data_IF_216589546638
#
_entry.id   IF_216589546638
#
_cell.length_a   1.000
_cell.length_b   1.000
_cell.length_c   1.000
_cell.angle_alpha   90.00
_cell.angle_beta   90.00
_cell.angle_gamma   90.00
#
_symmetry.space_group_name_H-M   'P 1'
#
loop_
_entity.id
_entity.type
_entity.pdbx_description
1 polymer ?
#
# COMPACT_ATOMS: atom_id res chain seq x y z
N UNK A 1 -5.73 -33.59 1.61
CA UNK A 1 -6.33 -32.34 2.45
C UNK A 1 -5.95 -31.29 1.69
N UNK A 2 -7.60 -30.36 1.15
CA UNK A 2 -7.47 -29.76 0.90
C UNK A 2 -7.23 -28.32 2.47
N UNK A 3 -5.68 -27.62 2.35
CA UNK A 3 -5.87 -26.79 3.29
C UNK A 3 -6.65 -25.26 3.09
N UNK A 4 -7.39 -25.46 3.93
CA UNK A 4 -7.59 -23.72 4.63
C UNK A 4 -8.90 -23.07 3.98
N UNK A 5 -10.55 -23.82 3.77
CA UNK A 5 -11.37 -22.75 3.85
C UNK A 5 -12.50 -23.81 4.65
N UNK A 6 -12.37 -22.41 6.24
CA UNK A 6 -13.24 -22.70 7.40
C UNK A 6 -14.72 -22.65 6.92
N UNK A 7 -15.41 -23.51 6.36
CA UNK A 7 -16.95 -23.18 6.19
C UNK A 7 -17.52 -23.57 7.65
N UNK A 8 -17.83 -22.65 7.91
CA UNK A 8 -18.48 -23.11 9.09
C UNK A 8 -18.96 -21.19 9.74
N UNK A 9 -20.69 -21.12 9.68
CA UNK A 9 -20.93 -20.20 10.45
C UNK A 9 -20.73 -20.10 11.74
N UNK A 10 -19.83 -18.68 12.15
CA UNK A 10 -20.21 -18.42 13.75
C UNK A 10 -21.03 -17.77 14.54
N UNK A 11 -22.17 -17.90 14.82
CA UNK A 11 -22.93 -16.80 15.55
C UNK A 11 -22.37 -16.36 16.79
N UNK A 12 -22.02 -14.92 17.33
CA UNK A 12 -21.96 -14.18 18.32
C UNK A 12 -23.25 -13.20 19.09
N UNK A 13 -23.13 -13.71 20.40
CA UNK A 13 -24.41 -13.26 21.23
C UNK A 13 -23.86 -11.93 22.19
N UNK A 14 -23.90 -10.76 22.40
CA UNK A 14 -23.69 -9.96 23.14
C UNK A 14 -24.42 -9.00 23.27
N UNK A 15 -24.39 -8.51 24.55
CA UNK A 15 -25.40 -7.00 24.66
C UNK A 15 -24.84 -6.05 24.23
N UNK A 16 -25.47 -5.07 23.32
CA UNK A 16 -24.92 -4.30 22.47
C UNK A 16 -23.96 -4.15 21.28
N UNK A 17 -23.97 -5.46 20.51
CA UNK A 17 -23.14 -5.80 19.73
C UNK A 17 -23.32 -5.20 18.35
N UNK A 18 -24.48 -4.91 18.33
CA UNK A 18 -24.63 -3.58 16.76
C UNK A 18 -24.53 -2.57 17.26
N UNK A 19 -24.17 -2.19 18.33
CA UNK A 19 -23.36 -0.89 18.24
C UNK A 19 -22.14 -1.01 18.32
N UNK A 20 -21.68 -1.68 18.65
CA UNK A 20 -19.94 -2.16 18.74
C UNK A 20 -19.55 -2.25 17.48
N UNK A 21 -20.42 -3.22 16.59
CA UNK A 21 -20.04 -3.52 15.27
C UNK A 21 -20.03 -2.28 14.30
N UNK A 22 -21.05 -1.42 14.43
CA UNK A 22 -21.09 -0.37 13.79
C UNK A 22 -19.92 0.92 14.02
N UNK A 23 -19.41 1.09 14.78
CA UNK A 23 -18.66 1.89 15.67
C UNK A 23 -17.47 1.84 15.82
N UNK A 24 -16.96 0.80 16.04
CA UNK A 24 -15.83 0.36 16.67
C UNK A 24 -15.22 -0.85 15.18
N UNK A 25 -15.70 -1.40 13.91
CA UNK A 25 -15.49 -2.39 13.28
C UNK A 25 -15.81 -2.01 11.60
N UNK A 26 -16.54 -1.02 11.23
CA UNK A 26 -17.20 -0.78 10.55
C UNK A 26 -17.89 -1.26 10.24
N UNK A 27 -18.30 -2.46 10.55
CA UNK A 27 -19.21 -4.09 10.41
C UNK A 27 -21.03 -3.51 10.02
N UNK A 28 -21.13 -3.73 8.79
CA UNK A 28 -22.02 -3.81 8.52
C UNK A 28 -23.33 -4.62 10.00
N UNK A 29 -23.97 -4.05 10.73
CA UNK A 29 -24.60 -5.45 11.92
C UNK A 29 -26.09 -5.33 10.86
N UNK A 30 -26.09 -6.73 11.47
CA UNK A 30 -27.29 -6.83 10.12
C UNK A 30 -28.81 -7.01 10.73
N UNK A 31 -28.90 -6.33 11.58
CA UNK A 31 -29.99 -5.93 12.57
C UNK A 31 -30.25 -4.48 13.29
N UNK A 32 -29.69 -3.37 13.34
CA UNK A 32 -29.85 -2.50 13.62
C UNK A 32 -30.73 -2.86 15.48
N UNK A 33 -30.33 -2.99 16.37
CA UNK A 33 -30.76 -3.37 17.67
C UNK A 33 -30.65 -4.38 17.77
N UNK A 34 -29.90 -5.85 17.62
CA UNK A 34 -29.86 -6.82 17.61
C UNK A 34 -28.65 -6.99 18.66
N UNK A 35 -28.68 -7.94 19.75
CA UNK A 35 -27.65 -8.65 20.32
C UNK A 35 -27.00 -9.65 19.66
N UNK A 36 -26.94 -10.03 18.50
CA UNK A 36 -26.72 -11.32 17.61
C UNK A 36 -25.85 -10.83 16.62
N UNK A 37 -24.76 -11.48 16.31
CA UNK A 37 -23.77 -11.13 14.83
C UNK A 37 -23.82 -12.17 14.53
N UNK A 38 -23.62 -12.38 13.42
CA UNK A 38 -22.97 -13.66 11.83
C UNK A 38 -21.77 -13.13 11.48
N UNK A 39 -21.22 -14.13 11.34
CA UNK A 39 -20.18 -14.13 10.64
C UNK A 39 -20.32 -15.40 9.51
N UNK A 40 -20.67 -15.09 8.26
CA UNK A 40 -20.60 -15.98 7.45
C UNK A 40 -19.49 -16.21 6.61
N UNK A 41 -19.51 -17.81 6.35
CA UNK A 41 -18.26 -18.09 5.50
C UNK A 41 -18.13 -17.68 4.06
N UNK A 42 -16.94 -16.96 3.97
CA UNK A 42 -16.50 -16.26 2.83
C UNK A 42 -16.68 -17.58 1.68
N UNK A 43 -17.39 -18.21 0.90
CA UNK A 43 -17.43 -18.98 -0.43
C UNK A 43 -15.74 -18.86 -1.24
N UNK A 44 -15.36 -20.27 -1.46
CA UNK A 44 -13.99 -20.21 -2.03
C UNK A 44 -13.34 -19.43 -3.52
N UNK A 45 -14.59 -19.21 -4.42
CA UNK A 45 -14.44 -18.49 -5.13
C UNK A 45 -14.54 -17.26 -4.89
N UNK A 46 -15.26 -17.01 -3.83
CA UNK A 46 -14.91 -14.86 -3.81
C UNK A 46 -13.74 -14.44 -3.01
N UNK A 47 -13.44 -15.82 -2.29
CA UNK A 47 -12.05 -15.80 -1.22
C UNK A 47 -10.56 -15.43 -2.42
N UNK A 48 -10.89 -16.63 -3.19
CA UNK A 48 -9.85 -16.30 -4.01
C UNK A 48 -9.50 -14.92 -5.40
N UNK A 49 -10.76 -14.77 -5.68
CA UNK A 49 -10.96 -13.07 -6.64
C UNK A 49 -9.99 -12.64 -5.23
N UNK A 50 -10.65 -12.41 -4.08
CA UNK A 50 -10.01 -11.43 -3.00
C UNK A 50 -8.26 -11.21 -2.40
N UNK A 51 -7.88 -11.92 -2.80
CA UNK A 51 -6.69 -12.69 -3.08
C UNK A 51 -6.32 -12.19 -3.97
N UNK A 52 -6.49 -12.56 -5.29
CA UNK A 52 -5.83 -12.05 -6.51
C UNK A 52 -5.88 -10.81 -6.43
N UNK A 53 -6.97 -9.69 -6.16
CA UNK A 53 -6.94 -8.10 -5.73
C UNK A 53 -5.54 -7.50 -5.05
N UNK A 54 -5.54 -8.96 -4.11
CA UNK A 54 -4.87 -8.21 -2.47
C UNK A 54 -3.13 -8.45 -3.56
N UNK A 55 -3.15 -9.47 -4.20
CA UNK A 55 -1.75 -9.68 -4.82
C UNK A 55 -1.62 -8.75 -6.04
N UNK A 56 -2.05 -8.55 -7.38
CA UNK A 56 -2.01 -7.47 -7.62
C UNK A 56 -1.79 -5.99 -7.08
N UNK A 57 -2.69 -5.41 -5.67
CA UNK A 57 -2.36 -4.71 -5.66
C UNK A 57 -1.06 -4.09 -4.66
N UNK A 58 -0.79 -5.30 -4.38
CA UNK A 58 0.96 -5.40 -3.68
C UNK A 58 1.85 -5.25 -5.00
N UNK A 59 1.16 -6.42 -5.99
CA UNK A 59 2.56 -5.82 -7.22
C UNK A 59 2.66 -5.12 -8.07
N UNK A 60 1.10 -3.87 -8.17
CA UNK A 60 1.22 -2.25 -8.26
C UNK A 60 2.07 -1.31 -7.27
N UNK A 61 1.53 -1.95 -6.20
CA UNK A 61 2.26 -0.94 -4.85
C UNK A 61 3.95 -1.41 -4.54
N UNK A 62 4.50 -2.66 -5.13
CA UNK A 62 6.05 -2.48 -5.03
C UNK A 62 6.40 -2.16 -6.39
N UNK A 63 5.79 -2.63 -7.26
CA UNK A 63 6.27 -1.70 -8.74
C UNK A 63 6.07 -0.10 -8.71
N UNK A 64 5.21 0.41 -8.04
CA UNK A 64 4.75 2.12 -7.59
C UNK A 64 5.78 2.41 -6.40
N UNK A 65 6.23 1.40 -5.46
CA UNK A 65 7.74 1.38 -4.53
C UNK A 65 8.62 1.65 -4.55
N UNK A 66 8.76 1.77 -5.90
CA UNK A 66 10.39 1.93 -6.47
C UNK A 66 10.67 3.49 -6.70
N UNK A 67 10.00 4.23 -6.03
CA UNK A 67 10.53 5.66 -6.29
C UNK A 67 11.48 5.29 -5.27
N UNK A 68 12.82 5.27 -5.07
CA UNK A 68 13.77 5.63 -3.76
C UNK A 68 13.43 6.64 -2.90
N UNK A 69 12.60 6.05 -1.78
CA UNK A 69 12.42 7.15 -1.28
C UNK A 69 13.70 7.19 -0.59
N UNK A 70 15.23 7.47 -1.41
CA UNK A 70 16.59 7.86 -0.57
C UNK A 70 16.31 9.22 0.15
N UNK A 71 15.84 8.92 1.82
CA UNK A 71 16.15 9.51 2.85
C UNK A 71 17.58 8.87 3.25
N UNK A 72 18.08 9.12 2.61
CA UNK A 72 19.84 8.72 2.59
C UNK A 72 20.68 9.88 2.87
N UNK A 73 21.09 10.64 3.46
CA UNK A 73 22.15 11.62 3.33
C UNK A 73 22.90 12.09 1.73
N UNK A 74 22.32 12.81 0.80
CA UNK A 74 22.19 12.62 -0.53
C UNK A 74 24.13 13.15 -0.32
N UNK A 75 24.55 11.94 -0.80
CA UNK A 75 25.98 11.86 -1.37
C UNK A 75 26.49 12.92 -2.34
N UNK A 76 27.63 13.20 -2.42
CA UNK A 76 27.85 14.10 -3.96
C UNK A 76 27.47 13.38 -5.14
N UNK A 77 27.94 12.05 -4.92
CA UNK A 77 27.37 11.22 -6.18
C UNK A 77 25.87 10.64 -6.67
N UNK A 78 25.18 10.95 -5.61
CA UNK A 78 23.96 10.51 -5.70
C UNK A 78 23.31 11.91 -6.26
N UNK A 79 23.46 13.11 -6.09
CA UNK A 79 23.25 14.41 -6.62
C UNK A 79 23.63 14.75 -7.95
N UNK A 80 24.99 13.92 -8.37
CA UNK A 80 25.60 13.93 -9.89
C UNK A 80 24.89 12.91 -10.66
N UNK A 81 24.10 11.58 -10.18
CA UNK A 81 23.21 10.91 -10.79
C UNK A 81 22.33 11.92 -11.34
N UNK A 82 21.45 12.55 -10.39
CA UNK A 82 19.79 12.97 -10.24
C UNK A 82 19.84 13.79 -11.61
N UNK A 83 21.88 14.97 -11.21
CA UNK A 83 21.71 15.85 -12.36
C UNK A 83 22.09 15.36 -13.79
N UNK A 84 22.60 14.04 -13.98
CA UNK A 84 22.92 13.50 -15.42
C UNK A 84 21.47 12.86 -15.78
N UNK A 85 20.77 12.75 -15.48
CA UNK A 85 19.62 12.05 -15.10
C UNK A 85 18.25 13.28 -15.82
N UNK A 86 18.58 14.36 -15.41
CA UNK A 86 17.50 14.99 -15.96
C UNK A 86 18.30 16.02 -17.06
N UNK A 87 19.58 15.87 -17.17
CA UNK A 87 19.89 16.02 -18.42
C UNK A 87 19.70 14.97 -20.06
N UNK A 88 19.71 13.67 -19.58
CA UNK A 88 19.07 12.38 -20.29
C UNK A 88 17.99 13.44 -21.02
N UNK A 89 17.16 13.26 -19.82
CA UNK A 89 15.47 13.60 -20.02
C UNK A 89 15.46 14.79 -20.88
N UNK A 90 16.52 15.66 -21.10
CA UNK A 90 16.50 16.98 -21.93
C UNK A 90 15.06 17.94 -21.00
N UNK A 91 15.18 17.57 -19.25
CA UNK A 91 14.99 18.73 -18.35
C UNK A 91 15.59 20.12 -18.28
N UNK A 92 16.98 19.49 -18.61
CA UNK A 92 17.71 20.82 -18.48
C UNK A 92 18.85 21.06 -19.52
N UNK A 93 19.50 21.92 -20.40
CA UNK A 93 20.35 22.42 -21.18
C UNK A 93 21.82 21.81 -20.52
N UNK A 94 22.77 21.75 -21.51
CA UNK A 94 24.44 20.91 -21.61
C UNK A 94 24.86 22.39 -20.41
N UNK A 95 24.28 23.43 -20.66
CA UNK A 95 24.91 24.72 -19.65
C UNK A 95 24.90 24.71 -18.51
N UNK A 96 23.11 24.56 -18.24
CA UNK A 96 23.10 24.21 -16.73
C UNK A 96 23.02 23.14 -15.79
N UNK A 97 23.51 21.79 -16.92
CA UNK A 97 24.15 21.12 -16.06
C UNK A 97 25.71 21.38 -16.09
N UNK A 98 26.37 21.95 -16.76
CA UNK A 98 27.82 22.13 -16.12
C UNK A 98 28.03 23.16 -14.87
N UNK A 99 26.77 23.89 -14.71
CA UNK A 99 26.48 25.29 -13.78
C UNK A 99 26.75 24.24 -12.60
N UNK A 100 25.58 23.44 -12.28
CA UNK A 100 25.32 22.71 -11.42
C UNK A 100 25.93 21.47 -11.34
N UNK A 101 26.94 21.04 -11.89
CA UNK A 101 27.65 19.92 -11.28
C UNK A 101 29.41 20.77 -10.39
N UNK A 102 29.47 22.09 -11.46
CA UNK A 102 30.40 23.07 -10.84
C UNK A 102 29.64 23.76 -9.14
N UNK A 103 28.77 23.42 -9.11
CA UNK A 103 28.35 24.31 -7.62
C UNK A 103 28.45 23.42 -7.04
N UNK A 104 28.06 21.47 -7.21
CA UNK A 104 28.40 20.71 -6.26
C UNK A 104 29.35 20.30 -6.10
N UNK A 105 30.58 20.41 -6.50
CA UNK A 105 31.59 19.78 -6.43
C UNK A 105 32.36 21.44 -5.68
N UNK A 106 31.79 22.37 -5.63
CA UNK A 106 32.32 23.60 -4.90
C UNK A 106 31.94 23.26 -3.40
N UNK A 107 30.95 22.76 -3.37
CA UNK A 107 30.25 22.18 -1.95
C UNK A 107 30.39 21.26 -0.79
N UNK A 108 30.97 20.08 -1.56
CA UNK A 108 31.80 19.05 -1.31
C UNK A 108 32.72 19.03 -1.09
#
# INVERSE_FOLDING_TARGET
MEKGVFSSKIVLRAPGFSTMAEKRFNLIAFASGSDEGEIEAIPKDKAEKLLEIIKKGMDSAKSQGRQPTQQASSSVADELAKIAKLKAEGVISDEEFQALKRDLLKKG
#
